data_IF_283576414086
#
_entry.id   IF_283576414086
#
_cell.length_a   1.000
_cell.length_b   1.000
_cell.length_c   1.000
_cell.angle_alpha   90.00
_cell.angle_beta   90.00
_cell.angle_gamma   90.00
#
_symmetry.space_group_name_H-M   'P 1'
#
loop_
_entity.id
_entity.type
_entity.pdbx_description
1 polymer ?
#
# COMPACT_ATOMS: atom_id res chain seq x y z
N UNK A 1 -18.93 16.88 -3.42
CA UNK A 1 -17.67 16.10 -3.85
C UNK A 1 -17.20 16.33 -5.39
N UNK A 2 -16.31 16.64 -5.52
CA UNK A 2 -16.22 16.45 -6.72
C UNK A 2 -15.54 16.08 -7.86
N UNK A 3 -15.81 15.49 -9.06
CA UNK A 3 -15.26 14.72 -10.12
C UNK A 3 -14.07 14.91 -11.12
N UNK A 4 -12.87 14.54 -10.61
CA UNK A 4 -12.10 14.04 -11.76
C UNK A 4 -11.92 13.38 -12.58
N UNK A 5 -11.28 13.75 -14.06
CA UNK A 5 -12.00 12.69 -15.06
C UNK A 5 -10.43 13.12 -15.56
N UNK A 6 -9.57 11.80 -15.88
CA UNK A 6 -8.77 11.16 -16.27
C UNK A 6 -9.12 10.96 -17.52
N UNK A 7 -7.76 11.99 -18.56
CA UNK A 7 -7.43 11.77 -19.79
C UNK A 7 -6.71 10.31 -20.27
N UNK A 8 -6.71 9.86 -21.10
CA UNK A 8 -5.52 8.44 -21.43
C UNK A 8 -4.00 8.32 -21.44
N UNK A 9 -3.83 8.28 -20.27
CA UNK A 9 -2.37 7.91 -19.56
C UNK A 9 -2.04 9.25 -19.14
N UNK A 10 -2.84 10.19 -18.13
CA UNK A 10 -2.71 11.42 -17.83
C UNK A 10 -1.65 11.04 -16.34
N UNK A 11 -0.85 12.00 -16.50
CA UNK A 11 -0.02 12.32 -14.45
C UNK A 11 -0.94 13.67 -14.14
N UNK A 12 -1.22 13.81 -13.19
CA UNK A 12 -1.65 14.44 -12.08
C UNK A 12 -0.70 14.18 -10.95
N UNK A 13 0.62 14.94 -11.40
CA UNK A 13 1.76 14.80 -10.23
C UNK A 13 1.55 16.21 -9.36
N UNK A 14 0.57 16.80 -9.02
CA UNK A 14 0.68 18.01 -8.55
C UNK A 14 -0.39 17.13 -7.12
N UNK A 15 -0.29 16.92 -5.91
CA UNK A 15 -1.23 16.27 -4.97
C UNK A 15 -2.62 17.20 -4.98
N UNK A 16 -3.39 16.75 -5.18
CA UNK A 16 -4.78 17.13 -4.88
C UNK A 16 -5.44 16.49 -3.54
N UNK A 17 -6.43 17.00 -3.25
CA UNK A 17 -7.21 17.08 -2.17
C UNK A 17 -7.41 17.76 -0.72
N UNK A 18 -7.89 17.56 0.44
CA UNK A 18 -7.83 18.37 1.86
C UNK A 18 -9.76 18.04 2.22
N UNK A 19 -8.94 17.74 3.42
CA UNK A 19 -10.32 17.29 4.73
C UNK A 19 -12.02 18.00 4.13
N UNK A 20 -12.10 18.53 3.67
CA UNK A 20 -13.26 19.16 3.33
C UNK A 20 -13.62 19.14 1.73
N UNK A 21 -12.62 18.45 1.23
CA UNK A 21 -13.29 18.23 -0.23
C UNK A 21 -12.78 16.61 -0.67
N UNK A 22 -13.92 15.85 -1.32
CA UNK A 22 -14.53 14.93 -1.57
C UNK A 22 -14.09 14.43 -3.18
N UNK A 23 -13.19 14.01 -3.61
CA UNK A 23 -12.86 13.55 -4.88
C UNK A 23 -13.89 12.35 -5.59
N UNK A 24 -14.61 12.23 -6.26
CA UNK A 24 -14.41 10.54 -7.32
C UNK A 24 -13.76 10.84 -8.34
N UNK A 25 -12.69 10.05 -8.75
CA UNK A 25 -11.70 10.32 -9.54
C UNK A 25 -11.99 9.09 -10.34
N UNK A 26 -12.18 9.43 -11.67
CA UNK A 26 -12.53 8.16 -13.28
C UNK A 26 -11.24 8.49 -14.01
N UNK A 27 -10.34 7.20 -14.08
CA UNK A 27 -9.63 6.55 -14.75
C UNK A 27 -9.70 6.48 -16.25
N UNK A 28 -9.11 6.23 -17.33
CA UNK A 28 -9.37 5.03 -18.11
C UNK A 28 -8.66 3.48 -18.37
N UNK A 29 -8.79 3.57 -19.61
CA UNK A 29 -8.07 1.87 -20.12
C UNK A 29 -6.39 2.31 -19.61
N UNK A 30 -5.99 2.95 -19.86
CA UNK A 30 -3.98 3.53 -20.31
C UNK A 30 -3.79 3.71 -18.85
N UNK A 31 -2.33 4.07 -18.31
CA UNK A 31 -1.48 3.82 -17.27
C UNK A 31 -1.72 5.00 -16.99
N UNK A 32 -2.39 5.19 -15.83
CA UNK A 32 -2.51 6.68 -15.29
C UNK A 32 -1.88 6.63 -14.09
N UNK A 33 -1.41 8.53 -13.78
CA UNK A 33 -0.53 8.54 -12.07
C UNK A 33 -1.22 9.53 -11.65
N UNK A 34 -1.94 9.56 -10.34
CA UNK A 34 -2.63 10.77 -9.50
C UNK A 34 -1.77 10.72 -8.06
N UNK A 35 -1.84 11.92 -7.65
CA UNK A 35 -1.13 12.56 -6.62
C UNK A 35 -2.36 12.95 -5.90
N UNK A 36 -2.07 12.60 -4.56
CA UNK A 36 -3.05 12.51 -3.33
C UNK A 36 -2.29 13.56 -2.27
N UNK A 37 -2.87 14.40 -1.53
CA UNK A 37 -2.09 15.31 -0.26
C UNK A 37 -2.36 13.93 0.75
N UNK A 38 -1.49 13.99 2.06
CA UNK A 38 -2.47 13.15 3.54
C UNK A 38 -3.40 13.18 4.01
N UNK A 39 -4.16 14.45 3.96
CA UNK A 39 -5.31 14.72 4.54
C UNK A 39 -6.54 14.49 3.03
N UNK A 40 -5.78 14.27 1.93
CA UNK A 40 -7.02 13.90 0.87
C UNK A 40 -8.37 12.75 1.27
N UNK A 41 -9.51 13.51 0.43
CA UNK A 41 -10.57 12.46 0.86
C UNK A 41 -11.07 11.81 -0.83
N UNK A 42 -10.76 10.71 -1.23
CA UNK A 42 -11.03 10.76 -2.83
C UNK A 42 -11.83 8.69 -3.01
N UNK A 43 -12.36 9.16 -3.71
CA UNK A 43 -12.82 7.63 -4.28
C UNK A 43 -12.42 7.54 -5.58
N UNK A 44 -11.50 6.19 -5.96
CA UNK A 44 -11.33 5.62 -7.50
C UNK A 44 -12.52 4.93 -7.92
N UNK A 45 -12.78 5.65 -8.94
CA UNK A 45 -13.81 4.11 -10.36
C UNK A 45 -12.48 2.77 -10.28
N UNK A 46 -13.67 1.80 -10.48
CA UNK A 46 -12.93 0.40 -11.09
C UNK A 46 -12.28 0.59 -11.89
N UNK A 47 -11.97 1.52 -13.03
CA UNK A 47 -11.17 1.33 -14.29
C UNK A 47 -9.64 1.22 -13.31
N UNK A 48 -9.58 1.81 -11.93
CA UNK A 48 -8.03 1.51 -11.42
C UNK A 48 -7.48 0.20 -11.24
N UNK A 49 -8.99 -0.65 -10.95
CA UNK A 49 -8.67 -2.24 -11.00
C UNK A 49 -8.08 -3.10 -11.73
N UNK A 50 -7.83 -2.13 -13.44
CA UNK A 50 -7.34 -2.75 -14.29
C UNK A 50 -6.13 -2.81 -14.05
N UNK A 51 -5.51 -2.50 -13.55
CA UNK A 51 -3.99 -2.26 -12.96
C UNK A 51 -2.88 -1.52 -13.94
N UNK A 52 -1.54 -1.33 -13.20
CA UNK A 52 -0.84 -0.24 -14.46
C UNK A 52 -0.54 0.98 -13.43
N UNK A 53 -2.19 1.51 -13.13
CA UNK A 53 -1.48 2.91 -12.47
C UNK A 53 -0.91 2.86 -11.10
N UNK A 54 -0.67 4.50 -10.88
CA UNK A 54 -0.15 4.45 -10.10
C UNK A 54 -0.64 5.70 -9.30
N UNK A 55 -1.04 5.56 -8.12
CA UNK A 55 -1.44 6.28 -6.71
C UNK A 55 -0.24 6.66 -5.78
N UNK A 56 0.23 7.96 -6.08
CA UNK A 56 0.84 8.37 -4.89
C UNK A 56 0.27 9.28 -4.34
N UNK A 57 0.71 9.23 -3.00
CA UNK A 57 0.36 9.42 -1.88
C UNK A 57 1.45 10.46 -1.03
N UNK A 58 1.22 12.04 -0.72
CA UNK A 58 2.68 12.82 -0.27
C UNK A 58 2.01 12.17 1.17
N UNK A 59 3.06 11.55 1.56
CA UNK A 59 3.72 11.56 3.54
C UNK A 59 4.06 10.17 3.22
N UNK A 60 4.64 9.59 4.32
CA UNK A 60 5.19 8.35 4.28
C UNK A 60 4.28 7.44 4.65
N UNK A 61 4.49 6.31 4.27
CA UNK A 61 3.52 4.42 4.91
C UNK A 61 3.19 4.24 6.20
N UNK A 62 4.42 4.71 6.96
CA UNK A 62 3.74 4.67 8.33
C UNK A 62 3.08 5.72 9.05
N UNK A 63 2.51 6.65 8.06
CA UNK A 63 1.59 7.60 8.95
C UNK A 63 0.00 7.26 8.04
N UNK A 64 0.28 6.04 7.59
CA UNK A 64 -1.53 5.68 7.26
C UNK A 64 -1.72 4.46 7.76
N UNK A 65 -3.15 3.95 7.99
CA UNK A 65 -3.00 2.90 8.17
C UNK A 65 -4.23 2.42 7.26
N UNK A 66 -4.37 1.24 6.39
CA UNK A 66 -4.77 0.58 5.54
C UNK A 66 -5.48 -1.03 6.34
N UNK A 67 -6.67 -0.45 5.64
CA UNK A 67 -8.10 -1.33 5.48
C UNK A 67 -8.55 -1.66 4.76
N UNK A 68 -9.34 -3.20 4.17
CA UNK A 68 -10.38 -3.32 3.05
C UNK A 68 -11.47 -3.28 3.58
N UNK A 69 -12.10 -2.61 2.73
CA UNK A 69 -14.38 -2.71 2.95
C UNK A 69 -14.46 -3.32 1.38
N UNK A 70 -15.09 -4.62 1.88
CA UNK A 70 -15.48 -5.02 0.55
C UNK A 70 -14.14 -5.69 -0.29
N UNK A 71 -14.55 -5.23 -1.88
CA UNK A 71 -13.33 -5.12 -2.73
C UNK A 71 -12.92 -3.82 -2.72
N UNK A 72 -12.37 -3.03 -2.04
CA UNK A 72 -12.07 -1.55 -1.82
C UNK A 72 -10.79 -1.82 -0.71
N UNK A 73 -9.53 -1.33 -0.87
CA UNK A 73 -8.86 -1.14 0.03
C UNK A 73 -9.04 0.46 0.42
N UNK A 74 -9.40 0.66 1.57
CA UNK A 74 -9.16 2.20 2.57
C UNK A 74 -7.96 2.80 3.08
N UNK A 75 -7.32 3.64 2.34
CA UNK A 75 -6.06 4.10 3.22
C UNK A 75 -6.58 5.56 4.03
N UNK A 76 -6.54 5.53 5.37
CA UNK A 76 -6.83 6.85 6.20
C UNK A 76 -5.51 7.12 6.88
N UNK A 77 -5.54 8.32 7.12
CA UNK A 77 -4.57 8.75 8.45
C UNK A 77 -5.09 9.50 9.60
N UNK A 78 -4.26 10.21 10.52
CA UNK A 78 -4.72 10.35 11.79
C UNK A 78 -4.36 12.06 11.11
N UNK A 79 -4.45 12.47 9.76
CA UNK A 79 -3.98 13.95 9.03
C UNK A 79 -5.79 13.84 8.67
N UNK A 80 -6.75 13.04 8.54
CA UNK A 80 -7.68 12.82 7.86
C UNK A 80 -7.99 12.26 6.06
N UNK A 81 -7.16 11.45 5.98
CA UNK A 81 -6.77 10.78 4.65
C UNK A 81 -8.34 9.81 4.43
N UNK A 82 -8.49 9.40 3.75
CA UNK A 82 -9.88 8.60 3.49
C UNK A 82 -9.97 8.37 1.87
N UNK A 83 -9.14 7.43 1.42
CA UNK A 83 -9.04 7.33 -0.27
C UNK A 83 -9.31 5.82 -0.46
N UNK A 84 -10.59 5.30 -1.05
CA UNK A 84 -10.92 4.40 -1.24
C UNK A 84 -10.31 3.86 -3.03
N UNK A 85 -9.34 2.67 -2.48
CA UNK A 85 -9.08 2.54 -4.08
C UNK A 85 -9.32 1.12 -4.90
N UNK A 86 -10.18 0.66 -5.71
CA UNK A 86 -10.39 -0.66 -5.77
C UNK A 86 -9.57 -1.53 -6.40
N UNK A 87 -9.70 -2.80 -5.64
CA UNK A 87 -8.28 -3.48 -5.61
C UNK A 87 -8.74 -4.72 -6.79
N UNK A 88 -7.64 -4.25 -7.97
CA UNK A 88 -7.74 -5.75 -8.82
C UNK A 88 -7.06 -6.99 -9.06
N UNK A 89 -6.89 -7.59 -10.05
CA UNK A 89 -5.97 -8.69 -10.02
C UNK A 89 -4.68 -7.96 -10.58
N UNK A 90 -4.92 -7.41 -11.29
CA UNK A 90 -3.34 -7.15 -12.44
C UNK A 90 -2.51 -6.27 -11.42
N UNK A 91 -3.32 -5.33 -9.90
CA UNK A 91 -1.85 -4.78 -9.72
C UNK A 91 -2.19 -3.36 -9.33
N UNK A 92 -2.27 -2.54 -8.95
CA UNK A 92 -1.96 -0.80 -8.94
C UNK A 92 -0.86 -0.60 -7.90
N UNK A 93 -0.06 0.39 -8.49
CA UNK A 93 1.20 0.85 -7.87
C UNK A 93 1.02 1.74 -7.01
N UNK A 94 0.47 1.91 -5.37
CA UNK A 94 0.63 2.77 -4.59
C UNK A 94 1.71 3.48 -3.91
N UNK A 95 2.17 4.32 -4.56
CA UNK A 95 3.33 5.39 -4.51
C UNK A 95 3.72 6.35 -3.29
N UNK A 96 4.15 5.78 -1.84
CA UNK A 96 4.57 6.77 -0.78
C UNK A 96 5.97 7.84 -1.17
N UNK A 97 6.10 8.75 0.14
CA UNK A 97 7.00 9.43 0.13
C UNK A 97 8.62 8.29 0.56
N UNK A 98 8.42 7.27 1.39
CA UNK A 98 9.33 6.14 1.58
C UNK A 98 9.30 5.10 0.54
N UNK A 99 8.29 4.63 -0.07
CA UNK A 99 8.37 3.93 -0.82
C UNK A 99 7.31 3.45 -1.97
N UNK A 100 7.53 2.74 -2.61
CA UNK A 100 6.24 2.14 -3.71
C UNK A 100 6.22 0.69 -3.80
N UNK A 101 4.40 0.53 -3.46
CA UNK A 101 4.34 -0.93 -3.39
C UNK A 101 3.03 -1.25 -3.97
N UNK A 102 2.63 -2.54 -4.84
CA UNK A 102 1.92 -2.70 -5.31
C UNK A 102 0.63 -3.31 -4.46
N UNK A 103 -0.44 -3.22 -5.11
CA UNK A 103 -1.71 -3.29 -4.32
C UNK A 103 -2.34 -4.23 -5.26
N UNK A 104 -2.40 -5.53 -5.13
CA UNK A 104 -3.02 -6.63 -5.63
C UNK A 104 -3.95 -7.66 -5.29
N UNK A 105 -4.79 -8.48 -5.77
CA UNK A 105 -5.43 -8.98 -5.33
C UNK A 105 -4.74 -10.66 -6.02
N UNK A 106 -4.23 -11.60 -5.18
CA UNK A 106 -3.96 -13.04 -5.60
C UNK A 106 -4.98 -13.92 -5.98
N UNK A 107 -6.00 -13.39 -5.71
CA UNK A 107 -7.69 -15.01 -6.08
C UNK A 107 -7.92 -15.36 -4.41
N UNK A 108 -6.83 -15.01 -3.42
CA UNK A 108 -7.18 -15.56 -2.21
C UNK A 108 -7.38 -13.99 -1.11
N UNK A 109 -6.24 -13.32 -1.10
CA UNK A 109 -6.06 -12.07 -0.59
C UNK A 109 -5.59 -10.89 -1.19
N UNK A 110 -5.95 -9.92 -0.34
CA UNK A 110 -5.41 -8.38 -1.01
C UNK A 110 -4.08 -8.39 -0.35
N UNK A 111 -3.06 -8.06 -0.74
CA UNK A 111 -1.90 -7.47 -0.36
C UNK A 111 -1.52 -6.60 -1.30
N UNK A 112 -0.54 -5.39 -0.13
CA UNK A 112 -0.20 -4.32 -0.24
C UNK A 112 1.41 -4.45 -0.25
N UNK A 113 2.56 -4.64 -1.57
CA UNK A 113 3.43 -4.91 -1.10
C UNK A 113 3.61 -6.83 -0.57
N UNK A 114 4.15 -6.73 0.14
CA UNK A 114 4.32 -7.92 1.47
C UNK A 114 3.34 -8.17 2.65
N UNK A 115 2.51 -7.75 2.52
CA UNK A 115 1.65 -6.83 3.78
C UNK A 115 -0.18 -7.47 3.00
N UNK A 116 -0.11 -8.29 4.03
CA UNK A 116 -1.80 -9.04 3.76
C UNK A 116 -2.60 -7.89 4.34
N UNK A 117 -3.27 -7.31 3.48
CA UNK A 117 -4.54 -6.17 4.43
C UNK A 117 -5.76 -7.15 4.47
N UNK A 118 -6.29 -6.34 5.88
CA UNK A 118 -7.76 -7.37 5.83
C UNK A 118 -8.31 -6.34 6.28
N UNK A 119 -9.67 -6.61 6.61
CA UNK A 119 -10.79 -5.59 7.52
C UNK A 119 -10.34 -5.07 8.17
N UNK A 120 -9.46 -5.07 9.29
CA UNK A 120 -9.07 -4.59 10.44
C UNK A 120 -8.10 -3.19 10.00
N UNK A 121 -8.09 -2.32 10.52
CA UNK A 121 -7.00 -0.88 10.17
C UNK A 121 -5.79 -1.89 10.72
N UNK A 122 -4.87 -1.75 10.05
CA UNK A 122 -3.55 -2.18 10.22
C UNK A 122 -2.37 -1.07 9.73
N UNK A 123 -1.68 -0.59 10.44
CA UNK A 123 -0.47 0.12 10.29
C UNK A 123 0.49 -0.16 9.07
N UNK A 124 0.37 0.48 8.07
CA UNK A 124 1.86 -0.03 6.98
C UNK A 124 2.91 0.61 7.18
N UNK A 125 3.61 0.65 8.23
CA UNK A 125 5.20 0.53 9.09
C UNK A 125 5.41 -0.56 8.41
N UNK A 126 5.69 -1.27 8.37
CA UNK A 126 6.39 -2.61 7.17
C UNK A 126 5.98 -3.30 6.00
N UNK A 127 5.48 -2.68 5.41
CA UNK A 127 5.27 -2.92 3.99
C UNK A 127 6.08 -3.43 3.20
N UNK A 128 7.27 -3.91 3.68
CA UNK A 128 8.56 -4.28 3.06
C UNK A 128 8.85 -5.41 4.21
N UNK A 129 8.48 -6.07 5.26
CA UNK A 129 8.94 -7.29 6.27
C UNK A 129 8.56 -8.29 5.43
N UNK A 130 9.72 -8.88 4.50
CA UNK A 130 9.58 -10.33 4.46
C UNK A 130 8.83 -11.01 5.70
N UNK A 131 8.24 -12.02 5.98
CA UNK A 131 7.17 -12.80 6.86
C UNK A 131 9.14 -13.22 7.78
N UNK A 132 9.22 -12.92 9.02
CA UNK A 132 10.77 -12.69 9.80
C UNK A 132 10.66 -14.33 9.28
N UNK A 133 11.62 -15.10 8.70
CA UNK A 133 12.39 -16.26 9.16
C UNK A 133 12.32 -16.46 10.63
N UNK A 134 11.76 -16.96 11.35
CA UNK A 134 12.02 -17.27 12.69
C UNK A 134 12.85 -18.43 12.56
N UNK A 135 14.42 -17.99 12.58
CA UNK A 135 15.28 -18.58 12.58
C UNK A 135 15.21 -18.19 14.78
N UNK A 136 14.56 -19.18 14.84
CA UNK A 136 15.02 -20.42 16.17
C UNK A 136 16.34 -20.57 16.02
N UNK A 137 17.14 -19.36 16.47
CA UNK A 137 18.56 -19.56 16.40
C UNK A 137 18.60 -20.67 17.30
N UNK A 138 18.29 -21.82 17.84
CA UNK A 138 18.58 -22.49 19.14
C UNK A 138 20.32 -22.12 19.15
N UNK A 139 20.14 -21.58 20.42
CA UNK A 139 21.38 -21.62 21.34
C UNK A 139 21.74 -23.44 21.44
N UNK A 140 22.14 -23.44 20.79
CA UNK A 140 22.81 -25.09 21.34
C UNK A 140 24.32 -24.95 21.56
N UNK A 141 24.66 -23.82 22.70
CA UNK A 141 26.09 -24.02 22.84
C UNK A 141 26.09 -25.16 23.63
N UNK A 142 26.18 -26.42 23.06
CA UNK A 142 26.47 -27.86 23.69
C UNK A 142 27.60 -28.35 23.36
N UNK A 143 28.54 -28.15 24.89
CA UNK A 143 29.81 -28.61 24.98
C UNK A 143 30.53 -29.78 24.46
N UNK A 144 31.93 -28.56 23.72
CA UNK A 144 33.07 -29.86 22.90
C UNK A 144 34.27 -29.60 23.91
N UNK A 145 34.43 -30.82 24.74
CA UNK A 145 35.49 -30.74 25.42
C UNK A 145 37.00 -31.09 24.35
N UNK A 146 37.85 -30.11 24.49
CA UNK A 146 38.95 -30.59 23.37
C UNK A 146 40.10 -30.56 24.80
N UNK A 147 40.27 -31.43 24.98
CA UNK A 147 41.69 -32.10 25.64
C UNK A 147 42.80 -31.92 25.15
N UNK A 148 43.54 -30.96 25.30
CA UNK A 148 45.24 -30.77 24.94
C UNK A 148 45.78 -31.57 25.32
N UNK A 149 46.44 -32.77 24.64
CA UNK A 149 47.46 -33.23 24.56
C UNK A 149 48.35 -33.08 23.37
N UNK A 150 49.68 -32.32 23.16
CA UNK A 150 50.64 -32.72 22.92
C UNK A 150 51.78 -32.13 22.91
N UNK A 151 53.07 -32.33 23.49
CA UNK A 151 54.19 -31.47 23.25
C UNK A 151 55.04 -31.22 24.54
#
# INVERSE_FOLDING_TARGET
MARLFLSPGEEILDPFGGQSTSFDVFGTNDLETVSFKPDAIAVLDPSFNKGGDTINIAGASTNFDGNLSGSNFILTSPAGANIAIPVGTTGATISFADGSYTLQFNGTNVLLGAQIITETPESLDDLDSMPALSATFGDDTAAGSESSTFG
#
